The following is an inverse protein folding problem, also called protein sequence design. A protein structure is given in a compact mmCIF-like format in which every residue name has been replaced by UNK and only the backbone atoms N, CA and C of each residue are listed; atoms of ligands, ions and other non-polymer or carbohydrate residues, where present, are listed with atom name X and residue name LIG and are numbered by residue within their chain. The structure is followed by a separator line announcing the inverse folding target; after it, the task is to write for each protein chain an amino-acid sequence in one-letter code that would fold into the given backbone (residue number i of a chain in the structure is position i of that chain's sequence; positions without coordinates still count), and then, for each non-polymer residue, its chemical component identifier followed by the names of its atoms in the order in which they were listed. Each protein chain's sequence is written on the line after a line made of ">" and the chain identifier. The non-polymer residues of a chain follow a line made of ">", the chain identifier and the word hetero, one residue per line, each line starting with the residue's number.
data_IF_856789141352
#
_entry.id   IF_856789141352
#
_cell.length_a   1.000
_cell.length_b   1.000
_cell.length_c   1.000
_cell.angle_alpha   90.00
_cell.angle_beta   90.00
_cell.angle_gamma   90.00
#
_symmetry.space_group_name_H-M   'P 1'
#
loop_
_entity.id
_entity.type
_entity.pdbx_description
1 polymer ?
#
# COMPACT_ATOMS: atom_id res chain seq x y z
N UNK A 1 2.63 -13.77 -12.06
CA UNK A 1 2.23 -15.00 -11.28
C UNK A 1 1.35 -14.57 -10.29
N UNK A 2 0.54 -15.13 -9.78
CA UNK A 2 -0.28 -14.60 -8.60
C UNK A 2 -0.20 -14.53 -7.33
N UNK A 3 -0.07 -13.74 -6.49
CA UNK A 3 0.91 -13.36 -4.97
C UNK A 3 -0.12 -13.25 -4.39
N UNK A 4 -1.84 -12.99 -4.39
CA UNK A 4 -2.86 -12.36 -3.39
C UNK A 4 -4.06 -12.75 -3.88
N UNK A 5 -4.64 -13.63 -3.25
CA UNK A 5 -6.24 -13.63 -3.81
C UNK A 5 -7.09 -13.68 -2.43
N UNK A 6 -8.14 -12.93 -2.00
CA UNK A 6 -9.08 -12.73 -1.29
C UNK A 6 -10.20 -12.83 -2.01
N UNK A 7 -11.06 -14.14 -1.00
CA UNK A 7 -12.48 -14.08 -1.50
C UNK A 7 -13.62 -14.00 0.16
N UNK A 8 -14.48 -13.51 -0.76
CA UNK A 8 -15.92 -13.25 0.16
C UNK A 8 -14.99 -13.20 1.85
N UNK A 9 -14.40 -11.38 1.84
CA UNK A 9 -13.88 -11.26 3.13
C UNK A 9 -14.88 -10.23 3.74
N UNK A 10 -15.03 -10.52 4.59
CA UNK A 10 -15.64 -9.12 5.81
C UNK A 10 -14.72 -9.26 6.64
N UNK A 11 -14.13 -7.72 7.19
CA UNK A 11 -13.75 -7.71 8.73
C UNK A 11 -15.03 -6.27 8.92
N UNK A 12 -14.59 -6.59 10.35
CA UNK A 12 -15.61 -6.09 11.49
C UNK A 12 -14.45 -5.47 12.53
N UNK A 13 -14.93 -4.03 12.99
CA UNK A 13 -14.44 -3.64 13.98
C UNK A 13 -15.45 -3.32 14.90
N UNK A 14 -15.96 -4.47 16.14
CA UNK A 14 -17.44 -4.40 16.61
C UNK A 14 -18.23 -4.37 15.68
N UNK A 15 -19.39 -4.00 15.76
CA UNK A 15 -20.55 -4.10 14.49
C UNK A 15 -20.34 -2.91 13.35
N UNK A 16 -19.25 -2.33 13.04
CA UNK A 16 -19.05 -1.88 12.26
C UNK A 16 -17.64 -2.94 11.14
N UNK A 17 -18.90 -2.80 9.74
CA UNK A 17 -18.17 -3.23 8.71
C UNK A 17 -17.18 -2.27 8.05
N UNK A 18 -15.93 -2.97 8.05
CA UNK A 18 -14.28 -2.04 7.81
C UNK A 18 -14.98 -2.46 6.29
N UNK A 19 -14.47 -3.65 5.98
CA UNK A 19 -14.50 -4.28 4.35
C UNK A 19 -15.29 -5.65 3.85
N UNK A 20 -15.66 -5.30 3.16
CA UNK A 20 -16.36 -6.53 2.26
C UNK A 20 -16.21 -6.30 0.98
N UNK A 21 -15.75 -7.55 0.41
CA UNK A 21 -14.30 -7.87 -0.56
C UNK A 21 -15.12 -9.02 -1.30
N UNK A 22 -15.78 -9.23 -2.46
CA UNK A 22 -16.20 -10.26 -2.73
C UNK A 22 -15.18 -11.17 -3.10
N UNK A 23 -14.41 -10.53 -4.11
CA UNK A 23 -12.88 -11.27 -4.63
C UNK A 23 -11.87 -9.87 -5.11
N UNK A 24 -10.21 -10.22 -4.45
CA UNK A 24 -9.30 -9.06 -5.06
C UNK A 24 -8.16 -9.97 -5.51
N UNK A 25 -7.69 -9.91 -6.32
CA UNK A 25 -6.75 -10.74 -6.65
C UNK A 25 -5.29 -10.10 -7.48
N UNK A 26 -4.09 -10.19 -7.13
CA UNK A 26 -3.00 -9.52 -7.30
C UNK A 26 -1.99 -10.27 -8.13
N UNK A 27 -1.61 -9.82 -8.88
CA UNK A 27 -0.02 -10.59 -9.64
C UNK A 27 1.41 -9.74 -9.41
N UNK A 28 2.18 -10.51 -9.78
CA UNK A 28 3.53 -9.84 -9.54
C UNK A 28 3.72 -9.21 -10.64
N UNK A 29 4.59 -8.23 -10.40
CA UNK A 29 5.28 -7.47 -11.56
C UNK A 29 4.70 -5.57 -11.84
N UNK A 30 3.83 -5.56 -10.14
CA UNK A 30 3.43 -4.31 -10.33
C UNK A 30 3.62 -3.30 -9.12
N UNK A 31 3.71 -2.28 -9.12
CA UNK A 31 3.83 -1.23 -7.82
C UNK A 31 2.25 -1.00 -7.52
N UNK A 32 1.39 -1.49 -6.39
CA UNK A 32 0.54 -0.95 -5.94
C UNK A 32 0.53 -0.01 -5.28
N UNK A 33 -0.32 1.12 -5.55
CA UNK A 33 -0.69 2.32 -4.18
C UNK A 33 -2.15 1.57 -4.00
N UNK A 34 -2.29 2.02 -1.94
CA UNK A 34 -3.89 1.63 -1.39
C UNK A 34 -4.08 3.30 -1.30
N UNK A 35 -5.33 3.79 -1.80
CA UNK A 35 -5.69 4.74 -1.41
C UNK A 35 -7.23 4.54 -0.94
N UNK A 36 -7.59 5.88 -0.23
CA UNK A 36 -9.04 6.55 0.19
C UNK A 36 -8.39 7.56 1.63
N UNK A 37 -9.97 7.12 1.72
CA UNK A 37 -10.33 8.19 3.41
C UNK A 37 -9.64 8.07 4.69
N UNK A 38 -9.09 8.53 5.56
CA UNK A 38 -8.86 8.00 6.64
C UNK A 38 -10.20 7.55 7.80
N UNK A 39 -9.46 6.22 8.00
CA UNK A 39 -10.53 5.28 8.64
C UNK A 39 -11.63 4.66 7.47
N UNK A 40 -10.95 4.16 6.36
CA UNK A 40 -11.77 3.58 5.58
C UNK A 40 -11.25 1.96 5.53
N UNK A 41 -10.72 2.02 5.88
CA UNK A 41 -9.76 0.23 5.99
C UNK A 41 -8.30 0.33 5.01
N UNK A 42 -7.89 1.07 4.94
CA UNK A 42 -6.55 0.51 4.11
C UNK A 42 -5.58 -0.35 4.94
N UNK A 43 -5.05 0.19 6.22
CA UNK A 43 -4.48 -0.49 6.86
C UNK A 43 -4.73 -1.93 7.20
N UNK A 44 -6.02 -2.02 7.26
CA UNK A 44 -6.82 -3.29 7.38
C UNK A 44 -6.86 -4.08 6.43
N UNK A 45 -6.99 -3.49 5.33
CA UNK A 45 -6.62 -4.45 3.81
C UNK A 45 -5.66 -5.04 3.62
N UNK A 46 -4.26 -3.84 4.17
CA UNK A 46 -2.94 -4.11 4.24
C UNK A 46 -2.28 -5.37 5.03
N UNK A 47 -3.29 -5.39 6.41
CA UNK A 47 -2.68 -6.33 6.96
C UNK A 47 -3.70 -7.88 6.99
N UNK A 48 -4.68 -7.47 6.04
CA UNK A 48 -5.22 -8.54 5.46
C UNK A 48 -4.79 -9.73 4.57
N UNK A 49 -4.07 -9.10 3.61
CA UNK A 49 -3.12 -8.97 2.74
C UNK A 49 -1.89 -10.21 3.09
N UNK A 50 -1.16 -9.28 4.07
CA UNK A 50 -0.09 -9.60 4.76
C UNK A 50 -0.17 -10.92 5.51
N UNK A 51 -1.52 -11.44 5.87
CA UNK A 51 -1.73 -12.19 7.07
C UNK A 51 -1.23 -11.82 8.10
N UNK A 52 -1.18 -11.01 8.39
CA UNK A 52 -0.70 -9.87 9.86
C UNK A 52 -2.15 -9.87 10.67
N UNK A 53 -3.29 -9.52 10.14
CA UNK A 53 -4.84 -9.72 10.71
C UNK A 53 -5.63 -10.90 9.82
N UNK A 54 -6.18 -11.79 10.18
CA UNK A 54 -7.37 -12.30 10.07
C UNK A 54 -8.62 -12.26 9.52
N UNK A 55 -9.28 -12.20 8.66
CA UNK A 55 -10.85 -11.97 8.27
C UNK A 55 -11.60 -12.61 8.81
N UNK A 56 -12.69 -12.02 9.22
CA UNK A 56 -13.76 -12.48 10.37
C UNK A 56 -15.03 -13.54 9.07
N UNK A 57 -15.01 -13.20 7.89
CA UNK A 57 -15.27 -13.93 6.91
C UNK A 57 -14.84 -13.97 5.91
N UNK A 58 -14.13 -14.86 5.46
CA UNK A 58 -13.86 -15.37 3.66
C UNK A 58 -12.49 -16.21 3.77
N UNK A 59 -11.34 -16.53 2.69
CA UNK A 59 -9.98 -16.80 2.75
C UNK A 59 -8.79 -15.97 1.95
N UNK A 60 -8.12 -15.53 3.13
CA UNK A 60 -6.64 -14.50 2.25
C UNK A 60 -5.71 -16.09 2.19
N UNK A 61 -5.02 -16.03 0.88
CA UNK A 61 -4.17 -16.42 0.18
C UNK A 61 -3.20 -15.67 -0.25
N UNK A 62 -1.80 -15.98 0.61
CA UNK A 62 -0.68 -15.96 0.42
C UNK A 62 0.55 -16.68 -0.26
N UNK A 63 0.65 -16.57 -1.48
CA UNK A 63 1.15 -17.35 -2.74
C UNK A 63 3.16 -17.45 -2.49
N UNK A 64 3.18 -16.11 -1.48
CA UNK A 64 4.63 -16.45 -1.84
C UNK A 64 5.27 -15.31 -0.31
N UNK A 65 6.55 -15.35 -0.16
CA UNK A 65 7.24 -14.80 0.86
C UNK A 65 7.34 -13.33 0.87
N UNK A 66 7.01 -13.10 1.98
CA UNK A 66 6.49 -11.42 1.99
C UNK A 66 7.29 -10.31 2.88
N UNK A 67 7.68 -9.13 3.03
CA UNK A 67 8.27 -8.44 3.87
C UNK A 67 7.54 -7.24 3.96
N UNK A 68 7.33 -6.66 5.13
CA UNK A 68 6.45 -5.87 5.92
C UNK A 68 7.13 -4.27 6.01
N UNK A 69 7.50 -3.10 5.78
CA UNK A 69 7.69 -1.95 6.52
C UNK A 69 6.00 -1.41 7.11
N UNK A 70 6.66 -1.63 8.23
CA UNK A 70 5.68 -0.68 9.19
C UNK A 70 5.89 0.25 9.96
N UNK A 71 4.93 1.59 9.63
CA UNK A 71 5.23 2.98 10.04
C UNK A 71 5.55 3.06 11.68
N UNK A 72 4.75 2.32 12.91
CA UNK A 72 5.19 2.30 14.10
C UNK A 72 5.71 1.36 14.90
N UNK A 73 5.72 0.17 13.94
CA UNK A 73 6.54 -0.98 14.50
C UNK A 73 8.22 -0.86 14.38
N UNK A 74 8.59 -1.02 15.82
CA UNK A 74 10.15 -1.08 16.16
C UNK A 74 10.74 -2.86 15.05
N UNK A 75 11.88 -2.55 14.47
CA UNK A 75 12.33 -3.75 13.84
C UNK A 75 12.57 -4.59 14.77
N UNK A 76 12.60 -6.46 14.68
CA UNK A 76 12.93 -6.96 15.30
C UNK A 76 14.21 -7.51 15.55
N UNK A 77 14.67 -7.32 14.00
CA UNK A 77 16.43 -7.20 13.73
C UNK A 77 16.67 -5.65 13.76
N UNK A 78 17.83 -5.52 14.78
CA UNK A 78 18.44 -4.33 15.36
C UNK A 78 19.56 -4.45 14.03
N UNK A 79 19.77 -4.87 13.66
CA UNK A 79 21.71 -4.38 12.35
C UNK A 79 20.71 -5.03 10.57
N UNK A 80 21.91 -3.83 10.25
CA UNK A 80 21.64 -4.04 8.38
C UNK A 80 23.04 -4.17 8.05
N UNK A 81 23.67 -5.18 6.77
CA UNK A 81 24.98 -5.08 6.61
C UNK A 81 25.29 -3.74 6.26
N UNK A 82 26.56 -3.91 6.44
CA UNK A 82 27.10 -2.63 6.30
C UNK A 82 27.42 -1.75 4.60
N UNK A 83 27.28 -2.85 3.64
CA UNK A 83 26.70 -2.25 2.50
C UNK A 83 25.78 -1.51 2.16
N UNK A 84 24.33 -1.98 2.92
CA UNK A 84 23.12 -0.51 3.13
C UNK A 84 23.44 0.39 3.98
N UNK A 85 24.03 0.22 5.08
CA UNK A 85 24.14 1.16 6.16
C UNK A 85 25.37 2.84 5.12
N UNK A 86 26.21 1.75 4.31
CA UNK A 86 27.07 2.66 3.59
C UNK A 86 26.50 3.60 2.48
N UNK A 87 25.46 2.52 1.90
CA UNK A 87 24.79 3.24 0.87
C UNK A 87 23.56 4.32 0.48
N UNK A 88 23.39 4.05 2.26
CA UNK A 88 22.12 4.71 2.64
C UNK A 88 22.40 5.89 3.70
N UNK A 89 23.50 5.79 3.98
CA UNK A 89 24.40 6.48 5.01
C UNK A 89 23.62 6.93 6.50
N UNK A 90 23.77 5.82 7.03
CA UNK A 90 22.68 5.46 8.22
C UNK A 90 23.56 4.34 9.37
N UNK A 91 23.31 4.53 10.38
CA UNK A 91 23.88 3.56 11.33
C UNK A 91 23.72 2.44 10.94
N UNK A 92 24.63 1.17 11.21
CA UNK A 92 24.55 -0.22 10.76
C UNK A 92 24.00 -0.96 11.96
N UNK A 93 23.23 -0.66 13.31
CA UNK A 93 22.58 -0.52 14.22
C UNK A 93 21.50 -0.08 14.23
N UNK A 94 20.34 -0.16 14.56
CA UNK A 94 19.09 0.40 15.19
C UNK A 94 19.44 0.99 16.74
N UNK A 95 18.87 2.21 16.56
CA UNK A 95 18.72 3.59 17.63
C UNK A 95 17.51 4.14 17.38
N UNK A 96 17.19 4.53 18.92
CA UNK A 96 15.54 4.72 18.96
C UNK A 96 15.89 6.69 18.83
N UNK A 97 16.96 7.22 18.82
CA UNK A 97 17.76 8.72 18.41
C UNK A 97 18.05 8.93 16.83
N UNK A 98 17.65 7.25 16.10
CA UNK A 98 17.38 7.89 14.30
C UNK A 98 16.14 9.04 14.39
N UNK A 99 16.74 9.78 12.93
CA UNK A 99 15.68 10.64 12.70
C UNK A 99 14.25 9.75 11.91
N UNK A 100 12.92 10.76 11.59
CA UNK A 100 12.32 9.52 10.84
C UNK A 100 12.79 9.41 9.42
N UNK A 101 13.47 9.46 8.79
CA UNK A 101 14.13 9.58 7.92
C UNK A 101 14.62 7.90 7.72
N UNK A 102 15.75 8.06 8.79
CA UNK A 102 16.87 6.97 9.11
C UNK A 102 16.16 5.97 9.46
N UNK A 103 15.37 5.79 10.27
CA UNK A 103 14.48 4.95 11.22
C UNK A 103 13.50 3.98 9.95
N UNK A 104 13.44 4.98 8.70
CA UNK A 104 12.16 4.10 7.45
C UNK A 104 13.19 3.77 6.33
N UNK A 105 14.49 4.27 6.30
CA UNK A 105 15.57 3.83 5.21
C UNK A 105 16.01 2.60 6.35
N UNK A 106 16.78 2.36 7.43
CA UNK A 106 16.73 1.49 8.04
C UNK A 106 16.23 0.24 7.87
N UNK A 107 14.51 0.04 8.02
CA UNK A 107 13.45 -0.86 8.00
C UNK A 107 13.67 -1.31 6.64
N UNK A 108 13.56 0.02 5.41
CA UNK A 108 13.25 -0.60 4.22
C UNK A 108 14.32 -1.64 3.89
N UNK A 109 15.60 -1.41 4.46
CA UNK A 109 17.41 -2.17 3.52
C UNK A 109 17.09 -3.68 4.73
N UNK A 110 16.36 -3.55 6.21
CA UNK A 110 15.96 -4.94 6.37
C UNK A 110 15.10 -5.87 5.83
N UNK A 111 14.44 -5.34 5.17
CA UNK A 111 13.25 -6.24 4.38
C UNK A 111 14.24 -6.44 2.88
N UNK A 112 14.68 -5.22 2.15
CA UNK A 112 14.89 -5.74 1.30
C UNK A 112 16.23 -6.32 0.73
N UNK A 113 17.44 -6.52 2.28
CA UNK A 113 18.09 -8.03 2.38
C UNK A 113 17.52 -9.21 2.18
N UNK A 114 16.61 -9.18 2.25
CA UNK A 114 15.69 -10.42 2.75
C UNK A 114 14.96 -10.93 0.97
N UNK A 115 15.33 -9.85 0.02
CA UNK A 115 15.15 -10.66 -1.75
C UNK A 115 13.13 -11.17 -1.47
N UNK A 116 12.73 -10.69 -0.66
CA UNK A 116 11.28 -11.55 -0.74
C UNK A 116 10.70 -11.24 -2.49
N UNK A 117 10.28 -11.68 -2.85
CA UNK A 117 9.03 -10.97 -4.14
C UNK A 117 8.40 -10.30 -4.14
N UNK A 118 7.79 -10.44 -2.59
CA UNK A 118 6.43 -9.41 -2.23
C UNK A 118 7.04 -8.10 -1.15
N UNK A 119 6.68 -6.60 -1.54
CA UNK A 119 6.65 -6.07 -0.24
C UNK A 119 5.08 -5.50 0.09
N UNK A 120 5.10 -5.24 1.22
CA UNK A 120 4.06 -4.22 2.28
C UNK A 120 4.75 -2.90 2.61
N UNK A 121 4.41 -1.75 2.06
CA UNK A 121 4.79 -0.90 3.21
C UNK A 121 3.63 -0.06 3.78
N UNK A 122 3.99 0.33 4.74
CA UNK A 122 2.45 1.34 5.43
C UNK A 122 3.03 2.74 5.72
N UNK A 123 2.50 3.71 5.09
CA UNK A 123 2.95 5.08 5.34
C UNK A 123 4.59 5.31 5.31
N UNK A 124 5.24 5.10 4.17
CA UNK A 124 6.53 5.16 4.19
C UNK A 124 7.46 6.03 4.15
N UNK A 125 6.54 7.39 3.88
CA UNK A 125 7.30 9.10 3.68
C UNK A 125 6.85 9.46 4.88
N UNK A 126 5.76 9.52 5.78
CA UNK A 126 5.21 10.39 6.94
C UNK A 126 6.51 10.53 7.56
N UNK A 127 6.49 11.58 8.10
CA UNK A 127 7.62 12.28 9.28
C UNK A 127 9.31 11.30 8.76
N UNK A 128 9.07 11.80 7.66
CA UNK A 128 10.46 11.79 6.78
C UNK A 128 10.38 13.15 6.02
N UNK A 129 11.83 13.39 5.99
CA UNK A 129 12.13 14.96 5.13
C UNK A 129 12.55 14.78 3.69
N UNK A 130 12.53 15.75 2.85
CA UNK A 130 12.42 15.43 1.01
C UNK A 130 13.63 14.58 1.16
N UNK A 131 14.86 15.03 1.38
CA UNK A 131 16.02 13.95 1.30
C UNK A 131 15.96 12.70 1.17
N UNK A 132 15.43 12.16 2.67
CA UNK A 132 15.05 10.75 2.84
C UNK A 132 13.71 10.53 1.65
N UNK A 133 12.94 10.81 1.38
CA UNK A 133 11.68 10.56 0.34
C UNK A 133 12.51 9.99 -0.84
N UNK A 134 13.20 11.02 -1.47
CA UNK A 134 13.68 10.88 -2.80
C UNK A 134 14.84 9.35 -2.16
N UNK A 135 15.42 9.07 -1.22
CA UNK A 135 16.26 7.96 -1.17
C UNK A 135 14.93 7.03 -0.96
N UNK A 136 13.87 7.18 -0.37
CA UNK A 136 13.39 6.10 -0.39
C UNK A 136 12.74 5.85 -1.56
N UNK A 137 12.17 6.48 -2.59
CA UNK A 137 11.88 6.50 -4.15
C UNK A 137 12.75 5.51 -4.54
N UNK A 138 13.86 5.84 -4.51
CA UNK A 138 14.81 5.26 -5.63
C UNK A 138 15.32 3.77 -4.82
N UNK A 139 14.88 3.47 -3.77
CA UNK A 139 15.12 1.98 -2.77
C UNK A 139 13.77 1.23 -3.69
N UNK A 140 12.83 1.68 -3.65
CA UNK A 140 11.52 1.01 -4.42
C UNK A 140 11.45 0.93 -5.88
N UNK A 141 12.22 1.89 -6.51
CA UNK A 141 12.55 1.88 -7.89
C UNK A 141 13.58 0.63 -8.36
N UNK A 142 14.11 0.37 -7.54
CA UNK A 142 14.72 -0.31 -7.57
C UNK A 142 15.19 -2.09 -7.13
N UNK A 143 13.75 -2.15 -6.18
CA UNK A 143 12.98 -3.29 -5.84
C UNK A 143 12.22 -4.19 -7.27
N UNK A 144 12.76 -5.13 -7.21
CA UNK A 144 12.58 -6.41 -8.61
C UNK A 144 11.15 -7.05 -8.01
N UNK A 145 10.82 -6.90 -6.60
CA UNK A 145 9.58 -7.96 -6.31
C UNK A 145 8.15 -7.13 -6.75
N UNK A 146 7.11 -7.38 -6.42
CA UNK A 146 6.18 -6.83 -6.26
C UNK A 146 5.71 -5.39 -4.61
N UNK A 147 5.61 -4.33 -5.11
CA UNK A 147 5.11 -3.84 -3.89
C UNK A 147 3.78 -3.29 -3.96
N UNK A 148 3.32 -3.75 -2.67
CA UNK A 148 2.06 -2.87 -2.34
C UNK A 148 2.00 -1.82 -0.97
N UNK A 149 1.86 -0.59 -1.18
CA UNK A 149 2.23 0.65 -0.65
C UNK A 149 0.95 1.46 -0.24
N UNK A 150 0.23 2.09 1.09
CA UNK A 150 -0.57 2.99 1.24
C UNK A 150 0.65 4.48 1.51
N UNK A 151 0.27 5.39 1.02
CA UNK A 151 0.95 6.69 1.29
C UNK A 151 0.17 7.65 0.87
N UNK A 152 -0.10 9.33 1.73
CA UNK A 152 -0.52 9.94 1.42
C UNK A 152 0.31 11.03 0.94
N UNK A 153 1.17 10.72 -0.12
CA UNK A 153 1.91 11.30 -0.90
C UNK A 153 1.71 11.02 -2.02
N UNK A 154 1.04 12.10 -2.85
CA UNK A 154 0.66 11.80 -4.22
C UNK A 154 1.52 11.61 -4.95
N UNK A 155 2.60 12.55 -4.53
CA UNK A 155 4.03 12.63 -6.12
C UNK A 155 4.59 11.50 -5.69
N UNK A 156 4.83 11.00 -4.94
CA UNK A 156 5.34 9.36 -4.43
C UNK A 156 4.63 8.36 -5.23
N UNK A 157 2.88 8.15 -5.01
CA UNK A 157 2.58 7.38 -5.45
C UNK A 157 2.52 7.69 -6.93
N UNK A 158 2.41 8.69 -7.96
CA UNK A 158 2.10 8.81 -9.11
C UNK A 158 3.71 8.62 -9.90
N UNK A 159 4.60 8.44 -9.08
CA UNK A 159 6.05 8.39 -9.86
C UNK A 159 6.06 7.16 -9.79
N UNK A 160 5.77 5.97 -9.26
CA UNK A 160 6.20 4.21 -8.51
C UNK A 160 4.88 3.41 -8.67
N UNK A 161 3.64 3.76 -8.96
CA UNK A 161 2.69 3.00 -8.86
C UNK A 161 1.99 2.08 -10.24
N UNK A 162 1.88 1.62 -10.74
CA UNK A 162 1.30 1.44 -11.95
C UNK A 162 -0.22 0.51 -11.81
N UNK A 163 -0.51 0.62 -10.35
CA UNK A 163 -1.90 -0.15 -10.25
C UNK A 163 -2.82 0.89 -9.03
N UNK A 164 -3.50 1.15 -8.77
CA UNK A 164 -4.27 2.24 -7.67
C UNK A 164 -5.70 1.36 -6.82
N UNK A 165 -5.55 0.92 -5.91
CA UNK A 165 -6.14 0.39 -5.31
C UNK A 165 -6.96 1.74 -4.62
N UNK A 166 -8.40 1.43 -4.78
CA UNK A 166 -9.40 2.50 -3.94
C UNK A 166 -10.45 1.70 -3.20
N UNK A 167 -10.20 1.83 -1.78
CA UNK A 167 -10.95 1.95 -0.21
C UNK A 167 -11.21 2.63 -0.13
N UNK A 168 -13.13 2.75 -0.35
CA UNK A 168 -14.39 3.57 -0.17
C UNK A 168 -15.64 2.49 0.30
N UNK A 169 -16.20 3.29 0.80
CA UNK A 169 -17.51 2.59 1.51
C UNK A 169 -17.42 1.16 1.62
N UNK A 170 -16.26 0.65 2.20
CA UNK A 170 -16.13 -1.04 2.74
C UNK A 170 -15.70 -1.54 1.58
N UNK A 171 -15.56 -0.96 0.71
CA UNK A 171 -15.13 -1.77 -0.66
C UNK A 171 -13.87 -1.53 -1.32
N UNK A 172 -13.71 -2.18 -2.60
CA UNK A 172 -12.44 -1.89 -3.28
C UNK A 172 -12.50 -2.05 -4.30
N UNK A 173 -11.70 -1.01 -4.76
CA UNK A 173 -11.72 -0.76 -6.67
C UNK A 173 -10.41 -0.94 -6.95
N UNK A 174 -9.79 -1.34 -8.31
CA UNK A 174 -8.52 -1.27 -8.78
C UNK A 174 -8.91 -0.67 -10.08
N UNK A 175 -8.17 0.64 -9.75
CA UNK A 175 -7.80 1.24 -11.17
C UNK A 175 -5.95 0.93 -11.95
N UNK A 176 -5.93 0.99 -13.68
CA UNK A 176 -5.05 0.75 -13.94
C UNK A 176 -4.49 2.27 -13.74
N UNK A 177 -2.54 2.39 -14.45
CA UNK A 177 -2.03 3.20 -14.09
C UNK A 177 -1.80 3.92 -12.59
N UNK A 178 -1.13 4.73 -12.57
CA UNK A 178 -0.73 5.64 -11.18
C UNK A 178 -1.69 6.62 -10.98
N UNK A 179 -1.40 7.48 -10.11
CA UNK A 179 -1.96 8.23 -8.84
C UNK A 179 -2.67 9.31 -9.83
N UNK A 180 -2.68 10.02 -10.76
CA UNK A 180 -2.92 10.93 -12.05
C UNK A 180 -4.11 10.21 -12.38
N UNK A 181 -3.55 8.90 -12.91
CA UNK A 181 -4.66 8.35 -14.21
C UNK A 181 -5.79 7.91 -13.23
N UNK A 182 -5.40 7.35 -12.00
CA UNK A 182 -6.52 7.39 -11.10
C UNK A 182 -7.59 8.42 -10.82
N UNK A 183 -7.09 9.32 -10.22
CA UNK A 183 -8.10 10.29 -10.58
C UNK A 183 -8.84 10.55 -11.87
N UNK A 184 -8.38 10.96 -13.08
CA UNK A 184 -9.11 11.46 -14.45
C UNK A 184 -9.95 10.29 -14.37
N UNK A 185 -9.42 9.01 -14.35
CA UNK A 185 -10.77 8.03 -14.05
C UNK A 185 -11.95 8.04 -13.02
N UNK A 186 -11.99 8.52 -11.98
CA UNK A 186 -12.76 8.42 -11.18
C UNK A 186 -13.07 9.90 -11.03
N UNK A 187 -12.82 10.70 -11.76
CA UNK A 187 -13.33 12.17 -12.29
C UNK A 187 -14.56 11.89 -13.83
N UNK A 188 -14.23 11.11 -14.34
CA UNK A 188 -14.80 10.86 -15.62
C UNK A 188 -16.28 10.01 -15.33
N UNK A 189 -16.01 8.80 -13.99
CA UNK A 189 -17.14 8.20 -13.68
C UNK A 189 -17.87 9.42 -13.01
N UNK A 190 -17.84 10.20 -12.31
CA UNK A 190 -18.42 10.64 -11.48
C UNK A 190 -19.22 11.86 -12.48
N UNK A 191 -18.77 12.14 -13.46
CA UNK A 191 -19.30 13.11 -14.23
C UNK A 191 -20.38 12.40 -15.39
N UNK A 192 -19.89 10.95 -15.43
CA UNK A 192 -21.23 9.83 -16.37
C UNK A 192 -21.93 9.59 -15.38
N UNK A 193 -21.78 9.01 -13.92
CA UNK A 193 -22.99 8.76 -13.40
C UNK A 193 -24.21 10.39 -12.87
N UNK A 194 -23.40 11.39 -13.14
CA UNK A 194 -23.91 12.56 -12.53
C UNK A 194 -25.07 13.03 -14.05
N UNK A 195 -24.22 12.68 -15.63
CA UNK A 195 -25.05 12.52 -16.32
C UNK A 195 -26.17 11.75 -16.53
N UNK A 196 -26.15 10.69 -16.42
CA UNK A 196 -27.11 9.47 -16.36
C UNK A 196 -28.21 9.42 -15.33
N UNK A 197 -27.97 10.07 -14.73
CA UNK A 197 -28.91 10.42 -13.00
C UNK A 197 -30.10 11.58 -14.12
N UNK A 198 -29.08 12.74 -14.41
CA UNK A 198 -29.89 13.57 -15.31
C UNK A 198 -30.76 13.32 -16.07
N UNK A 199 -30.53 12.54 -17.22
CA UNK A 199 -31.20 11.98 -18.11
C UNK A 199 -32.41 11.15 -17.29
N UNK A 200 -32.08 10.20 -16.27
CA UNK A 200 -33.32 9.67 -15.67
C UNK A 200 -34.43 10.59 -14.62
N UNK A 201 -33.52 12.06 -14.68
CA UNK A 201 -34.54 12.46 -14.26
C UNK A 201 -35.83 13.28 -15.12
N UNK A 202 -35.01 13.51 -16.46
CA UNK A 202 -35.95 13.98 -17.29
C UNK A 202 -37.12 13.57 -18.26
N UNK A 203 -36.66 11.79 -17.93
CA UNK A 203 -37.30 10.74 -18.48
C UNK A 203 -38.65 10.48 -17.82
N UNK A 204 -38.43 10.80 -16.30
CA UNK A 204 -39.68 10.80 -15.12
C UNK A 204 -40.60 12.05 -15.23
N UNK A 205 -40.35 13.27 -16.19
CA UNK A 205 -41.14 14.47 -15.92
C UNK A 205 -41.74 13.96 -16.86
#
# INVERSE_FOLDING_TARGET
>A
MLLIELKNIKKYYGIRLILDIPELKLYSGDCIGIVGANGSGKTTLLDLMSKNLEPDEGTVNLYDKSGYVSQLKHPLEKAISSKWASKLSIPDKWSDTMSGGEKTKFKLALELEKNYPLMFADEPTTNVDIESISVIEEMFKTYKGTLIVISHDRSFLDKLCTQIIEVEDSKVKIYKGNYSDYKAQKEHQKLRAEFEHEEYKKKKK
#
